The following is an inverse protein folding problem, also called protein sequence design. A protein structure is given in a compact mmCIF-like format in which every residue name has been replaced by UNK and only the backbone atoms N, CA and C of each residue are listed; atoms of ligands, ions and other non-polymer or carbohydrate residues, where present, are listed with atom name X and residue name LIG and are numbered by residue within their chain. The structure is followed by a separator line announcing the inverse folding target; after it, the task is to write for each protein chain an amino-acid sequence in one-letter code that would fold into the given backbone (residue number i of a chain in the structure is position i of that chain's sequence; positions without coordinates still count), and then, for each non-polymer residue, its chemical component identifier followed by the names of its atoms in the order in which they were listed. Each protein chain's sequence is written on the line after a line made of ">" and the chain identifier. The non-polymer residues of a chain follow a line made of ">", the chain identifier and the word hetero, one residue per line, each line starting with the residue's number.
data_IF_809807909532
#
_entry.id   IF_809807909532
#
_cell.length_a   1.000
_cell.length_b   1.000
_cell.length_c   1.000
_cell.angle_alpha   90.00
_cell.angle_beta   90.00
_cell.angle_gamma   90.00
#
_symmetry.space_group_name_H-M   'P 1'
#
loop_
_entity.id
_entity.type
_entity.pdbx_description
1 polymer ?
#
# COMPACT_ATOMS: atom_id res chain seq x y z
N UNK A 1 -43.07 5.24 -19.78
CA UNK A 1 -42.81 5.28 -19.11
C UNK A 1 -41.78 4.47 -18.64
N UNK A 2 -40.28 4.95 -19.31
CA UNK A 2 -38.94 4.17 -18.49
C UNK A 2 -37.95 5.24 -18.61
N UNK A 3 -38.58 7.02 -18.47
CA UNK A 3 -37.13 7.11 -18.81
C UNK A 3 -37.27 7.78 -17.13
N UNK A 4 -35.97 7.86 -16.32
CA UNK A 4 -35.80 8.97 -15.27
C UNK A 4 -35.32 8.28 -13.85
N UNK A 5 -35.38 6.85 -13.58
CA UNK A 5 -34.79 6.58 -12.49
C UNK A 5 -32.98 6.49 -12.73
N UNK A 6 -31.81 7.78 -12.70
CA UNK A 6 -30.97 7.58 -12.69
C UNK A 6 -30.71 7.66 -11.17
N UNK A 7 -30.02 6.25 -10.82
CA UNK A 7 -29.46 6.12 -9.13
C UNK A 7 -28.19 7.01 -9.62
N UNK A 8 -28.09 8.28 -9.10
CA UNK A 8 -26.97 8.64 -8.34
C UNK A 8 -25.81 7.85 -7.23
N UNK A 9 -25.65 7.13 -7.57
CA UNK A 9 -24.37 6.78 -6.34
C UNK A 9 -23.39 7.15 -5.94
N UNK A 10 -23.82 7.57 -5.03
CA UNK A 10 -22.77 8.69 -4.50
C UNK A 10 -21.74 7.93 -3.68
N UNK A 11 -20.26 8.26 -4.20
CA UNK A 11 -19.12 7.64 -3.83
C UNK A 11 -19.16 8.03 -2.09
N UNK A 12 -18.29 7.37 -1.75
CA UNK A 12 -17.94 7.80 -0.19
C UNK A 12 -17.25 9.66 -0.32
N UNK A 13 -17.36 10.01 0.47
CA UNK A 13 -16.70 11.51 0.33
C UNK A 13 -15.43 11.66 1.06
N UNK A 14 -15.29 11.01 2.00
CA UNK A 14 -13.77 10.69 2.69
C UNK A 14 -13.31 8.94 2.76
N UNK A 15 -11.80 9.09 3.10
CA UNK A 15 -11.43 7.92 3.18
C UNK A 15 -11.97 6.95 4.39
N UNK A 16 -12.19 7.39 5.13
CA UNK A 16 -12.16 6.70 6.39
C UNK A 16 -13.71 6.20 6.47
N UNK A 17 -14.95 6.53 5.50
CA UNK A 17 -16.43 6.11 5.53
C UNK A 17 -15.96 5.09 4.44
N UNK A 18 -14.76 5.01 3.19
CA UNK A 18 -14.69 4.06 2.22
C UNK A 18 -14.12 2.65 2.91
N UNK A 19 -13.41 2.90 3.93
CA UNK A 19 -12.28 1.64 4.88
C UNK A 19 -13.67 1.36 5.77
N UNK A 20 -14.78 2.01 6.43
CA UNK A 20 -15.76 0.81 6.55
C UNK A 20 -16.57 0.09 5.96
N UNK A 21 -17.09 0.66 4.35
CA UNK A 21 -17.66 -0.25 3.71
C UNK A 21 -16.97 -1.36 3.52
N UNK A 22 -15.57 -1.35 3.15
CA UNK A 22 -14.51 -2.52 2.77
C UNK A 22 -14.51 -3.44 3.74
N UNK A 23 -14.36 -2.85 4.76
CA UNK A 23 -14.14 -3.90 6.20
C UNK A 23 -15.81 -4.46 6.15
N UNK A 24 -17.09 -3.53 6.08
CA UNK A 24 -18.14 -4.31 6.03
C UNK A 24 -18.50 -5.43 4.95
N UNK A 25 -17.96 -5.39 3.78
CA UNK A 25 -18.50 -5.85 2.51
C UNK A 25 -17.18 -6.94 2.41
N UNK A 26 -16.35 -6.78 2.29
CA UNK A 26 -14.84 -7.45 1.91
C UNK A 26 -14.92 -8.81 2.73
N UNK A 27 -15.02 -10.12 2.35
CA UNK A 27 -14.23 -11.45 3.25
C UNK A 27 -13.00 -11.50 3.52
N UNK A 28 -13.15 -12.02 4.62
CA UNK A 28 -12.40 -12.26 4.87
C UNK A 28 -10.79 -12.96 4.45
N UNK A 29 -9.64 -12.91 4.31
CA UNK A 29 -8.44 -13.07 3.79
C UNK A 29 -7.66 -14.51 4.71
N UNK A 30 -8.20 -14.81 5.94
CA UNK A 30 -8.11 -15.79 6.59
C UNK A 30 -8.19 -16.75 5.62
N UNK A 31 -7.07 -18.10 5.72
CA UNK A 31 -6.93 -19.50 5.00
C UNK A 31 -6.28 -20.37 5.68
N UNK A 32 -7.47 -21.23 6.02
CA UNK A 32 -6.84 -22.32 6.82
C UNK A 32 -6.35 -21.86 8.35
N UNK A 33 -5.00 -22.40 8.75
CA UNK A 33 -4.58 -21.80 9.82
C UNK A 33 -3.69 -20.30 10.05
N UNK A 34 -3.88 -19.87 8.14
CA UNK A 34 -3.00 -18.42 7.92
C UNK A 34 -4.60 -17.90 8.47
N UNK A 35 -3.78 -16.42 9.82
CA UNK A 35 -4.59 -15.50 9.68
C UNK A 35 -3.93 -14.09 8.86
N UNK A 36 -5.07 -13.42 8.29
CA UNK A 36 -4.33 -12.22 7.91
C UNK A 36 -4.79 -10.89 8.84
N UNK A 37 -4.03 -10.13 8.98
CA UNK A 37 -4.22 -8.52 9.38
C UNK A 37 -3.73 -7.82 8.98
N UNK A 38 -4.71 -7.02 8.28
CA UNK A 38 -4.23 -5.96 7.77
C UNK A 38 -4.09 -4.46 8.49
N UNK A 39 -2.66 -3.97 8.54
CA UNK A 39 -2.75 -2.86 9.64
C UNK A 39 -3.63 -1.77 8.58
N UNK A 40 -4.21 -0.65 9.23
CA UNK A 40 -5.37 0.34 9.30
C UNK A 40 -4.45 1.33 8.27
N UNK A 41 -3.30 1.47 7.87
CA UNK A 41 -2.79 2.47 7.00
C UNK A 41 -2.80 1.66 5.41
N UNK A 42 -2.83 0.35 5.28
CA UNK A 42 -2.62 -0.54 4.27
C UNK A 42 -4.68 -0.21 3.76
N UNK A 43 -5.13 -0.47 4.77
CA UNK A 43 -7.04 -0.28 4.45
C UNK A 43 -6.91 0.93 3.74
N UNK A 44 -6.25 2.50 4.54
CA UNK A 44 -6.54 3.64 4.29
C UNK A 44 -5.80 3.52 2.51
N UNK A 45 -4.81 3.36 2.54
CA UNK A 45 -4.15 3.02 1.21
C UNK A 45 -5.21 2.30 -0.14
N UNK A 46 -6.29 1.12 0.33
CA UNK A 46 -6.88 0.82 -0.72
C UNK A 46 -8.18 1.71 -1.05
N UNK A 47 -8.82 2.27 -0.15
CA UNK A 47 -9.50 3.08 0.10
C UNK A 47 -9.03 4.36 -1.24
N UNK A 48 -7.77 4.85 -0.52
CA UNK A 48 -7.39 6.50 -1.03
C UNK A 48 -6.44 6.08 -2.88
N UNK A 49 -6.35 4.83 -3.08
CA UNK A 49 -6.48 4.24 -4.56
C UNK A 49 -7.67 4.54 -5.45
N UNK A 50 -8.48 4.52 -4.50
CA UNK A 50 -10.12 4.67 -5.49
C UNK A 50 -10.66 6.31 -5.40
N UNK A 51 -9.97 6.96 -4.10
CA UNK A 51 -10.28 8.40 -4.06
C UNK A 51 -9.69 8.94 -5.28
N UNK A 52 -8.38 8.37 -5.51
CA UNK A 52 -7.48 9.09 -5.86
C UNK A 52 -8.19 8.88 -7.87
N UNK A 53 -8.06 7.67 -7.98
CA UNK A 53 -9.09 7.90 -9.30
C UNK A 53 -9.76 8.15 -9.30
N UNK A 54 -11.07 8.49 -9.13
CA UNK A 54 -11.64 9.62 -9.24
C UNK A 54 -11.46 10.86 -9.24
N UNK A 55 -10.60 11.35 -9.07
CA UNK A 55 -9.86 12.76 -9.37
C UNK A 55 -8.91 12.25 -10.39
N UNK A 56 -8.65 11.48 -11.25
CA UNK A 56 -7.92 11.42 -12.13
C UNK A 56 -8.27 11.67 -13.54
N UNK A 57 -7.53 12.55 -14.25
CA UNK A 57 -7.98 12.64 -15.47
C UNK A 57 -8.42 11.87 -16.88
N UNK A 58 -7.09 10.62 -16.43
CA UNK A 58 -6.86 9.75 -16.85
C UNK A 58 -8.02 8.40 -17.13
N UNK A 59 -9.36 8.64 -15.96
CA UNK A 59 -10.18 7.60 -15.62
C UNK A 59 -11.35 7.88 -16.18
N UNK A 60 -12.54 7.55 -16.77
CA UNK A 60 -13.63 7.91 -17.13
C UNK A 60 -14.12 8.03 -16.31
N UNK A 61 -14.48 9.47 -16.16
CA UNK A 61 -15.59 10.32 -14.85
C UNK A 61 -17.39 9.95 -15.69
N UNK A 62 -17.48 9.52 -16.69
CA UNK A 62 -19.08 8.88 -16.74
C UNK A 62 -19.15 7.61 -16.46
N UNK A 63 -17.82 6.77 -16.52
CA UNK A 63 -18.17 5.00 -15.86
C UNK A 63 -18.16 5.34 -14.18
N UNK A 64 -17.31 6.67 -13.47
CA UNK A 64 -16.93 6.54 -12.39
C UNK A 64 -15.97 5.42 -11.59
N UNK A 65 -15.46 5.24 -10.40
CA UNK A 65 -14.68 4.69 -10.05
C UNK A 65 -15.64 3.94 -8.73
N UNK A 66 -16.45 2.43 -8.35
CA UNK A 66 -17.14 2.09 -8.04
C UNK A 66 -16.41 1.85 -6.57
N UNK A 67 -16.89 1.35 -5.06
CA UNK A 67 -16.74 1.11 -4.25
C UNK A 67 -16.29 -0.34 -4.09
N UNK A 68 -16.82 -1.17 -5.32
CA UNK A 68 -16.63 -2.67 -5.44
C UNK A 68 -14.81 -2.53 -6.03
N UNK A 69 -14.50 -1.60 -6.23
CA UNK A 69 -12.58 -1.48 -6.69
C UNK A 69 -11.94 -1.69 -5.58
N UNK A 70 -12.46 -0.56 -4.23
CA UNK A 70 -12.00 -0.80 -2.99
C UNK A 70 -12.01 -2.63 -2.45
N UNK A 71 -12.94 -2.86 -2.19
CA UNK A 71 -13.65 -4.19 -2.00
C UNK A 71 -12.48 -5.21 -2.34
N UNK A 72 -12.57 -5.36 -3.73
CA UNK A 72 -11.73 -5.94 -4.73
C UNK A 72 -10.18 -6.09 -4.58
N UNK A 73 -9.60 -4.55 -4.46
CA UNK A 73 -8.45 -4.59 -4.10
C UNK A 73 -7.91 -4.97 -2.68
N UNK A 74 -8.90 -5.02 -1.52
CA UNK A 74 -8.51 -5.18 -0.60
C UNK A 74 -8.49 -6.84 0.17
N UNK A 75 -9.46 -7.39 -1.01
CA UNK A 75 -9.35 -8.96 -0.80
C UNK A 75 -8.20 -9.36 -1.68
N UNK A 76 -8.25 -8.64 -2.97
CA UNK A 76 -6.39 -9.31 -3.61
C UNK A 76 -5.58 -8.82 -2.91
N UNK A 77 -5.13 -7.71 -2.10
CA UNK A 77 -4.12 -7.35 -1.15
C UNK A 77 -4.25 -8.54 -0.15
N UNK A 78 -5.23 -8.62 0.71
CA UNK A 78 -5.38 -9.99 1.68
C UNK A 78 -4.29 -11.50 0.91
N UNK A 79 -5.04 -11.59 0.11
CA UNK A 79 -4.69 -12.96 -0.99
C UNK A 79 -3.28 -12.80 -1.54
N UNK A 80 -2.59 -11.44 -2.02
CA UNK A 80 -0.99 -11.33 -2.35
C UNK A 80 -0.19 -11.90 -0.93
N UNK A 81 -0.89 -10.80 0.77
CA UNK A 81 -0.13 -11.09 1.80
C UNK A 81 -0.17 -12.53 1.95
N UNK A 82 -1.71 -13.22 1.65
CA UNK A 82 -1.22 -14.87 2.11
C UNK A 82 -0.32 -15.73 1.42
N UNK A 83 -0.24 -15.58 -0.34
CA UNK A 83 0.79 -16.13 -0.92
C UNK A 83 2.11 -15.62 -0.49
N UNK A 84 2.56 -14.36 -0.12
CA UNK A 84 4.01 -13.88 0.05
C UNK A 84 4.27 -15.08 1.67
N UNK A 85 3.67 -14.77 2.88
CA UNK A 85 3.44 -15.77 3.91
C UNK A 85 3.50 -16.89 4.25
N UNK A 86 2.88 -17.55 2.89
CA UNK A 86 3.01 -18.94 2.83
C UNK A 86 4.23 -19.91 2.11
N UNK A 87 5.28 -18.93 1.34
CA UNK A 87 6.48 -19.22 0.71
C UNK A 87 7.14 -19.08 2.31
N UNK A 88 7.03 -18.01 3.04
CA UNK A 88 8.04 -17.77 4.44
C UNK A 88 7.61 -18.88 5.28
N UNK A 89 6.70 -19.12 5.41
CA UNK A 89 5.72 -20.35 6.20
C UNK A 89 5.36 -19.66 7.67
N UNK A 90 4.90 -18.27 7.07
CA UNK A 90 3.94 -18.08 8.20
C UNK A 90 2.60 -17.81 7.95
N UNK A 91 2.06 -17.91 9.71
CA UNK A 91 0.77 -18.24 9.67
C UNK A 91 0.08 -17.10 10.37
N UNK A 92 1.08 -16.33 10.61
CA UNK A 92 0.31 -15.08 10.86
C UNK A 92 0.79 -13.48 9.86
N UNK A 93 0.04 -12.83 8.70
CA UNK A 93 0.60 -12.11 7.69
C UNK A 93 -0.61 -11.14 7.72
N UNK A 94 0.59 -10.36 7.25
CA UNK A 94 -0.11 -8.35 6.83
C UNK A 94 0.21 -8.45 5.73
N UNK A 95 -0.41 -7.57 5.09
CA UNK A 95 -0.10 -7.35 3.61
C UNK A 95 0.92 -6.07 3.82
N UNK A 96 1.99 -5.94 2.85
CA UNK A 96 2.89 -4.86 2.72
C UNK A 96 3.08 -3.94 1.42
N UNK A 97 3.87 -3.45 1.08
CA UNK A 97 3.81 -2.44 -0.28
C UNK A 97 3.97 -2.98 -1.13
N UNK A 98 4.99 -4.43 -1.05
CA UNK A 98 5.36 -5.30 -2.39
C UNK A 98 3.78 -5.73 -2.58
N UNK A 99 3.33 -5.84 -1.69
CA UNK A 99 2.00 -7.05 -2.30
C UNK A 99 0.69 -5.72 -3.49
N UNK A 100 0.85 -4.67 -2.98
CA UNK A 100 -0.01 -3.75 -3.90
C UNK A 100 0.22 -4.00 -5.32
N UNK A 101 1.42 -4.66 -6.10
CA UNK A 101 1.31 -4.67 -7.63
C UNK A 101 0.88 -5.83 -7.73
N UNK A 102 -0.04 -6.30 -7.28
CA UNK A 102 -1.37 -7.65 -7.63
C UNK A 102 -2.53 -7.16 -7.43
N UNK A 103 -2.88 -5.52 -6.96
CA UNK A 103 -3.91 -4.96 -7.33
C UNK A 103 -4.25 -4.10 -8.63
N UNK A 104 -2.95 -4.31 -9.68
CA UNK A 104 -3.17 -4.09 -11.21
C UNK A 104 -4.19 -5.04 -11.85
N UNK A 105 -4.29 -5.93 -11.33
CA UNK A 105 -5.28 -6.91 -12.30
C UNK A 105 -6.41 -7.21 -11.90
N UNK A 106 -6.34 -6.83 -10.78
CA UNK A 106 -8.02 -6.87 -9.36
C UNK A 106 -8.56 -5.24 -10.02
N UNK A 107 -7.87 -4.47 -10.42
CA UNK A 107 -8.78 -3.39 -10.80
C UNK A 107 -9.00 -2.91 -12.30
N UNK A 108 -8.00 -3.78 -13.14
CA UNK A 108 -8.19 -3.65 -14.55
C UNK A 108 -9.61 -4.14 -15.32
N UNK A 109 -10.26 -3.58 -16.12
CA UNK A 109 -11.67 -4.23 -16.61
C UNK A 109 -12.77 -3.65 -15.17
N UNK A 110 -12.41 -2.97 -13.94
CA UNK A 110 -12.78 -1.92 -12.96
C UNK A 110 -12.79 -0.86 -13.04
N UNK A 111 -12.14 -0.23 -13.90
CA UNK A 111 -12.49 1.25 -14.04
C UNK A 111 -12.03 0.99 -15.91
N UNK A 112 -12.66 1.98 -16.36
CA UNK A 112 -12.33 2.26 -17.66
C UNK A 112 -11.80 3.60 -18.30
N UNK A 113 -10.55 3.88 -18.64
CA UNK A 113 -9.91 4.73 -18.71
C UNK A 113 -9.88 5.71 -20.43
N UNK A 114 -10.05 6.63 -20.34
CA UNK A 114 -10.00 7.75 -20.90
C UNK A 114 -9.45 7.60 -22.40
N UNK A 115 -10.31 7.89 -23.33
CA UNK A 115 -10.05 6.75 -24.68
C UNK A 115 -8.32 7.44 -25.09
N UNK A 116 -7.71 8.60 -24.88
CA UNK A 116 -6.26 8.95 -25.25
C UNK A 116 -4.84 7.97 -24.49
N UNK A 117 -5.34 7.01 -23.67
CA UNK A 117 -4.50 6.57 -22.83
C UNK A 117 -4.71 4.54 -22.69
N UNK A 118 -5.53 4.17 -23.74
CA UNK A 118 -6.17 2.89 -23.91
C UNK A 118 -4.07 2.33 -24.50
N UNK A 119 -4.05 1.11 -23.26
CA UNK A 119 -2.68 0.56 -23.27
C UNK A 119 -1.91 1.49 -22.58
N UNK A 120 -2.11 2.47 -21.85
CA UNK A 120 -1.07 3.03 -20.80
C UNK A 120 -1.72 3.00 -19.14
N UNK A 121 -2.74 1.79 -18.84
CA UNK A 121 -3.45 1.67 -17.72
C UNK A 121 -2.59 1.07 -16.32
N UNK A 122 -1.92 0.57 -16.64
CA UNK A 122 -0.67 -0.49 -15.64
C UNK A 122 0.02 1.25 -15.32
N UNK A 123 0.43 1.73 -15.92
CA UNK A 123 1.56 3.21 -15.78
C UNK A 123 0.44 4.16 -14.64
N UNK A 124 -0.97 4.49 -15.53
CA UNK A 124 -1.61 5.17 -14.37
C UNK A 124 -2.34 4.68 -13.02
N UNK A 125 -2.16 3.14 -13.87
CA UNK A 125 -3.05 2.77 -11.68
C UNK A 125 -1.59 2.78 -11.23
N UNK A 126 -0.05 2.58 -11.44
CA UNK A 126 1.22 2.53 -10.81
C UNK A 126 1.57 4.00 -10.19
N UNK A 127 1.07 4.84 -11.02
CA UNK A 127 0.88 6.61 -10.45
C UNK A 127 -0.19 6.70 -9.10
N UNK A 128 -1.24 6.08 -9.40
CA UNK A 128 -2.28 6.49 -8.49
C UNK A 128 -1.66 5.51 -7.22
N UNK A 129 -1.40 4.57 -7.63
CA UNK A 129 -0.86 3.52 -6.21
C UNK A 129 0.27 4.21 -5.52
N UNK A 130 1.13 4.96 -6.45
CA UNK A 130 2.46 5.75 -5.32
C UNK A 130 2.11 6.89 -4.77
N UNK A 131 0.82 7.60 -5.53
CA UNK A 131 0.51 8.57 -5.02
C UNK A 131 -0.28 8.51 -3.53
N UNK A 132 -1.29 7.13 -3.43
CA UNK A 132 -2.00 6.63 -2.49
C UNK A 132 -1.09 6.72 -1.06
N UNK A 133 -0.16 5.60 -1.86
CA UNK A 133 1.13 5.64 -0.30
C UNK A 133 1.39 6.64 0.02
N UNK A 134 1.83 7.56 -0.95
CA UNK A 134 3.01 8.98 -0.31
C UNK A 134 1.94 9.70 0.25
N UNK A 135 0.10 9.99 -0.11
CA UNK A 135 -0.95 10.71 0.53
C UNK A 135 -0.57 9.96 2.02
N UNK A 136 -0.93 8.62 2.34
CA UNK A 136 -1.27 8.19 3.75
C UNK A 136 0.26 8.05 4.57
N UNK A 137 1.85 8.19 3.86
CA UNK A 137 2.75 8.17 4.37
C UNK A 137 2.80 9.82 5.13
N UNK A 138 2.45 10.85 4.16
CA UNK A 138 2.10 12.35 5.09
C UNK A 138 1.33 12.50 5.88
N UNK A 139 0.56 11.86 5.63
CA UNK A 139 -0.61 12.23 7.03
C UNK A 139 -0.49 11.08 8.56
N UNK A 140 0.81 10.07 8.35
CA UNK A 140 0.62 9.21 9.40
C UNK A 140 2.21 9.30 9.52
N UNK A 141 3.35 9.80 8.85
CA UNK A 141 4.58 9.89 9.28
C UNK A 141 4.94 11.26 9.53
N UNK A 142 5.45 11.85 10.43
CA UNK A 142 5.93 12.98 11.24
C UNK A 142 7.31 13.25 10.82
N UNK A 143 7.82 14.18 10.04
CA UNK A 143 8.79 14.93 9.28
C UNK A 143 9.52 14.57 10.12
N UNK A 144 9.58 14.75 11.31
CA UNK A 144 10.99 15.22 11.99
C UNK A 144 11.71 13.95 12.48
N UNK A 145 10.88 12.82 12.74
CA UNK A 145 10.86 11.42 12.89
C UNK A 145 11.76 10.62 11.84
N UNK A 146 10.83 11.29 10.87
CA UNK A 146 11.68 10.53 9.03
C UNK A 146 13.02 11.16 8.90
N UNK A 147 13.22 11.93 9.57
CA UNK A 147 14.92 13.00 9.17
C UNK A 147 15.86 11.98 9.71
N UNK A 148 15.17 11.56 11.05
CA UNK A 148 16.63 10.24 11.54
C UNK A 148 17.04 9.06 11.08
N UNK A 149 16.05 8.89 10.11
CA UNK A 149 15.64 7.32 9.67
C UNK A 149 16.50 7.83 8.33
N UNK A 150 16.51 8.43 7.74
CA UNK A 150 17.28 9.22 6.79
C UNK A 150 18.69 9.34 6.69
N UNK A 151 19.06 9.92 7.84
CA UNK A 151 20.87 9.94 8.26
C UNK A 151 21.60 8.52 8.36
N UNK A 152 21.11 7.97 9.17
CA UNK A 152 21.56 6.15 8.91
C UNK A 152 21.55 5.78 7.80
N UNK A 153 20.47 6.20 6.35
CA UNK A 153 20.53 5.54 5.74
C UNK A 153 21.65 6.60 4.73
N UNK A 154 21.84 7.76 4.89
CA UNK A 154 22.67 8.41 4.61
C UNK A 154 24.20 7.86 4.53
N UNK A 155 24.05 7.23 5.71
CA UNK A 155 25.54 6.65 6.96
C UNK A 155 26.17 5.55 5.81
N UNK A 156 25.19 5.03 4.82
CA UNK A 156 25.68 3.96 4.35
C UNK A 156 24.73 2.52 4.41
N UNK A 157 23.64 2.23 5.23
CA UNK A 157 22.47 1.40 5.26
C UNK A 157 21.94 1.18 4.01
N UNK A 158 22.02 0.07 3.97
CA UNK A 158 20.93 -0.39 2.71
C UNK A 158 19.43 -1.29 3.62
N UNK A 159 18.32 -1.71 2.98
CA UNK A 159 17.02 -2.26 2.78
C UNK A 159 17.17 -3.25 2.12
N UNK A 160 16.52 -4.54 2.45
CA UNK A 160 15.81 -5.14 1.38
C UNK A 160 15.01 -5.22 1.63
N UNK A 161 13.56 -5.32 0.62
CA UNK A 161 11.99 -5.68 0.95
C UNK A 161 11.80 -6.50 -0.43
N UNK A 162 10.42 -6.88 -0.22
CA UNK A 162 10.30 -8.21 -1.35
C UNK A 162 9.29 -9.01 -1.10
N UNK A 163 8.71 -9.43 -1.65
CA UNK A 163 8.03 -10.90 -1.67
C UNK A 163 8.50 -12.19 -1.29
N UNK A 164 10.20 -11.82 -0.83
CA UNK A 164 11.19 -13.18 -0.38
C UNK A 164 12.14 -12.68 0.98
N UNK A 165 11.60 -11.41 1.52
CA UNK A 165 12.11 -11.02 2.55
C UNK A 165 11.12 -11.64 3.62
N UNK A 166 11.64 -12.10 4.47
CA UNK A 166 10.53 -12.82 5.79
C UNK A 166 10.39 -11.43 6.81
N UNK A 167 9.48 -11.39 7.07
CA UNK A 167 8.67 -10.38 8.18
C UNK A 167 9.51 -10.42 9.76
N UNK A 168 10.64 -11.40 9.51
CA UNK A 168 11.70 -11.41 10.67
C UNK A 168 13.06 -10.83 10.33
N UNK A 169 13.31 -10.71 9.01
CA UNK A 169 14.38 -10.26 8.40
C UNK A 169 13.91 -8.42 8.75
N UNK A 170 12.67 -8.23 8.57
CA UNK A 170 11.87 -6.60 8.59
C UNK A 170 12.11 -6.02 9.63
N UNK A 171 11.70 -6.98 10.85
CA UNK A 171 11.89 -6.79 11.92
C UNK A 171 13.35 -6.56 12.95
N UNK A 172 14.23 -7.46 12.45
CA UNK A 172 15.91 -7.61 12.29
C UNK A 172 16.38 -6.00 11.80
N UNK A 173 15.32 -5.50 10.96
CA UNK A 173 15.85 -4.20 10.36
C UNK A 173 15.12 -3.06 11.00
N UNK A 174 14.16 -3.07 11.65
CA UNK A 174 13.84 -2.34 12.63
C UNK A 174 14.32 -2.11 13.97
N UNK A 175 14.69 -3.08 14.37
CA UNK A 175 15.70 -3.52 15.46
C UNK A 175 16.86 -2.73 15.71
N UNK A 176 17.64 -2.94 14.17
CA UNK A 176 18.64 -2.37 13.91
C UNK A 176 18.63 -0.81 14.13
N UNK A 177 17.52 -0.43 13.70
CA UNK A 177 17.54 1.04 13.18
C UNK A 177 16.16 2.19 14.39
N UNK A 178 16.63 2.05 15.80
CA UNK A 178 15.79 2.64 17.02
C UNK A 178 14.61 3.39 15.91
N UNK A 179 15.15 4.70 15.41
CA UNK A 179 14.15 5.66 15.01
C UNK A 179 12.99 4.84 14.14
N UNK A 180 13.52 3.67 13.04
CA UNK A 180 12.19 3.35 12.00
C UNK A 180 11.65 2.35 13.01
N UNK A 181 12.28 1.54 14.24
CA UNK A 181 11.42 0.89 14.97
C UNK A 181 10.16 1.61 16.15
N UNK A 182 10.39 3.18 16.24
CA UNK A 182 9.55 4.03 17.26
C UNK A 182 8.76 4.54 16.16
N UNK A 183 8.76 4.52 14.68
CA UNK A 183 7.56 5.15 13.91
C UNK A 183 7.18 3.89 13.48
N UNK A 184 7.46 2.47 13.27
CA UNK A 184 6.41 1.32 13.28
C UNK A 184 5.49 1.13 14.41
N UNK A 185 6.09 1.35 15.65
CA UNK A 185 5.53 0.94 16.74
C UNK A 185 4.07 2.08 16.87
N UNK A 186 4.24 3.19 16.09
CA UNK A 186 3.18 3.81 16.17
C UNK A 186 2.48 3.58 15.14
N UNK A 187 2.81 2.90 14.20
CA UNK A 187 1.72 2.91 12.72
C UNK A 187 0.85 1.36 13.10
N UNK A 188 1.33 0.17 14.10
CA UNK A 188 0.96 -0.80 13.89
C UNK A 188 -0.15 -0.72 15.17
N UNK A 189 -0.37 0.50 16.13
CA UNK A 189 -1.00 0.48 17.13
C UNK A 189 -1.21 -0.16 18.26
N UNK A 190 -0.05 -1.64 18.21
CA UNK A 190 -0.13 -2.27 19.45
C UNK A 190 0.08 -3.63 18.49
N UNK A 191 0.04 -4.24 17.71
CA UNK A 191 0.45 -5.02 17.21
C UNK A 191 1.84 -5.50 16.97
N UNK A 192 2.39 -6.13 18.07
CA UNK A 192 3.21 -6.51 17.76
C UNK A 192 3.99 -7.84 16.86
N UNK A 193 2.57 -8.44 16.46
CA UNK A 193 3.35 -9.59 15.33
C UNK A 193 4.28 -9.18 14.26
N UNK A 194 5.01 -9.99 13.96
CA UNK A 194 6.31 -9.45 12.77
C UNK A 194 6.11 -9.48 11.60
N UNK A 195 4.41 -9.82 11.11
CA UNK A 195 3.43 -9.30 10.14
C UNK A 195 3.06 -7.90 9.90
N UNK A 196 2.67 -7.15 10.87
CA UNK A 196 2.68 -5.91 10.80
C UNK A 196 3.63 -4.78 11.45
N UNK A 197 4.70 -5.34 12.01
CA UNK A 197 6.34 -4.72 12.00
C UNK A 197 6.64 -4.33 10.22
N UNK A 198 6.51 -5.89 9.97
CA UNK A 198 7.35 -5.91 8.37
C UNK A 198 6.01 -4.78 7.10
N UNK A 199 4.93 -5.03 7.53
CA UNK A 199 3.97 -4.18 7.16
C UNK A 199 4.79 -2.45 6.94
N UNK A 200 4.65 -2.26 8.12
CA UNK A 200 4.86 -0.86 8.63
C UNK A 200 6.14 -0.25 8.40
N UNK A 201 7.66 -1.00 8.05
CA UNK A 201 8.84 -1.13 7.32
C UNK A 201 9.06 -0.37 6.38
N UNK A 202 8.02 -1.66 5.26
CA UNK A 202 8.04 -0.74 3.75
C UNK A 202 7.18 0.04 3.99
N UNK A 203 6.30 0.56 4.28
CA UNK A 203 5.51 1.48 4.20
C UNK A 203 6.53 2.94 4.56
N UNK A 204 7.03 2.67 5.88
CA UNK A 204 7.95 3.95 5.90
C UNK A 204 9.30 4.29 5.13
N UNK A 205 9.66 3.00 4.35
CA UNK A 205 10.76 3.24 3.18
C UNK A 205 10.45 3.40 2.31
N UNK A 206 9.12 3.03 1.42
CA UNK A 206 8.27 3.30 0.51
C UNK A 206 8.17 5.02 0.60
N UNK A 207 7.77 5.45 1.16
CA UNK A 207 6.59 6.73 1.87
C UNK A 207 7.79 7.82 1.80
N UNK A 208 9.04 7.24 2.36
CA UNK A 208 10.49 7.91 2.28
C UNK A 208 10.75 7.84 0.94
N UNK A 209 11.07 7.30 0.08
CA UNK A 209 11.34 7.03 -1.29
C UNK A 209 10.71 7.71 -2.16
N UNK A 210 9.28 7.45 -1.95
CA UNK A 210 8.35 8.46 -2.68
C UNK A 210 8.59 10.34 -2.56
N UNK A 211 8.96 10.25 -1.21
CA UNK A 211 9.03 11.75 -0.79
C UNK A 211 10.48 12.35 -0.93
N UNK A 212 11.29 11.44 -2.25
CA UNK A 212 12.48 11.95 -2.43
C UNK A 212 13.70 11.82 -1.12
N UNK A 213 13.39 10.99 -0.23
CA UNK A 213 14.40 10.85 1.03
C UNK A 213 15.21 9.62 0.26
N UNK A 214 14.89 8.72 0.26
CA UNK A 214 16.07 7.32 0.15
C UNK A 214 16.13 7.18 -1.16
N UNK A 215 16.72 6.39 -2.28
CA UNK A 215 16.82 5.82 -3.37
C UNK A 215 16.29 4.51 -3.29
N UNK A 216 15.81 4.06 -4.41
CA UNK A 216 14.84 2.72 -4.37
C UNK A 216 15.52 2.08 -5.95
N UNK A 217 16.18 0.67 -5.88
CA UNK A 217 16.15 0.46 -6.54
C UNK A 217 15.55 -1.05 -6.86
N UNK A 218 15.01 -1.50 -7.80
CA UNK A 218 13.71 -2.57 -8.26
C UNK A 218 13.65 -3.32 -9.32
N UNK A 219 13.72 -4.72 -9.23
CA UNK A 219 13.88 -5.57 -9.80
C UNK A 219 13.30 -6.99 -9.42
N UNK A 220 11.93 -6.84 -10.17
CA UNK A 220 11.00 -7.64 -9.97
C UNK A 220 10.48 -7.81 -8.97
N UNK A 221 10.07 -9.11 -8.10
CA UNK A 221 9.37 -8.45 -6.53
C UNK A 221 10.49 -7.88 -5.51
N UNK A 222 11.61 -7.87 -5.81
CA UNK A 222 12.30 -7.21 -4.80
C UNK A 222 12.59 -5.50 -4.93
N UNK A 223 12.79 -5.21 -3.57
CA UNK A 223 13.52 -3.84 -4.02
C UNK A 223 14.78 -3.60 -2.96
N UNK A 224 15.45 -2.58 -3.38
CA UNK A 224 16.64 -2.11 -2.19
C UNK A 224 16.51 -0.49 -2.30
N UNK A 225 16.72 -0.48 -0.66
CA UNK A 225 16.32 0.84 -0.39
C UNK A 225 17.92 1.84 0.38
N UNK A 226 18.10 2.86 0.10
CA UNK A 226 19.34 3.45 0.41
C UNK A 226 19.28 5.06 0.05
N UNK A 227 20.58 5.21 0.92
CA UNK A 227 20.46 7.19 0.87
C UNK A 227 20.84 7.27 -0.12
N UNK A 228 20.33 8.63 -0.17
CA UNK A 228 20.52 9.58 -1.46
C UNK A 228 21.90 9.96 -1.69
N UNK A 229 23.08 9.41 -2.11
CA UNK A 229 24.51 10.06 -2.04
C UNK A 229 24.25 11.18 -2.79
N UNK A 230 25.01 12.06 -2.02
CA UNK A 230 25.18 13.19 -2.63
C UNK A 230 26.44 13.26 -3.17
N UNK A 231 26.01 13.46 -4.97
CA UNK A 231 26.95 13.58 -5.65
C UNK A 231 28.14 14.73 -5.03
N UNK A 232 29.35 14.67 -4.44
CA UNK A 232 30.35 15.34 -3.69
C UNK A 232 31.32 15.85 -5.36
#
# INVERSE_FOLDING_TARGET
>A
DRFGSQIRTHYPLDVATEVQIVRQEARSGDIADVRVNTPQFMEEIVAEISHLARGNSNVSQRSGVSVRVSVSNFETLAAAAVRRGLRSGETVVAPRISDLDALVASTAGKIEMEGVDEGREGAVFEQIVRGAVLAAYRRLVPGDKAKAVVTVFEAGRSANTGDDVSSADLVSLATEIPELRQITDRLVGGDESPAAVASAVEFVLEGLHLSKRLNKDASGGRAVFSGRTTAV
#
